data_IF_440420574935
#
_entry.id   IF_440420574935
#
_cell.length_a   1.000
_cell.length_b   1.000
_cell.length_c   1.000
_cell.angle_alpha   90.00
_cell.angle_beta   90.00
_cell.angle_gamma   90.00
#
_symmetry.space_group_name_H-M   'P 1'
#
loop_
_entity.id
_entity.type
_entity.pdbx_description
1 polymer ?
#
# COMPACT_ATOMS: atom_id res chain seq x y z
N UNK A 1 6.12 11.06 14.71
CA UNK A 1 7.01 12.20 16.34
C UNK A 1 6.83 13.74 15.63
N UNK A 2 6.30 14.75 16.88
CA UNK A 2 6.45 15.97 16.89
C UNK A 2 7.59 16.34 17.31
N UNK A 3 8.51 17.01 16.81
CA UNK A 3 9.82 17.31 17.83
C UNK A 3 9.68 19.05 17.46
N UNK A 4 9.66 19.77 18.62
CA UNK A 4 9.55 20.93 18.90
C UNK A 4 11.37 20.89 19.09
N UNK A 5 12.14 21.64 17.88
CA UNK A 5 13.47 22.30 18.12
C UNK A 5 13.12 23.83 18.00
N UNK A 6 13.89 24.24 19.46
CA UNK A 6 13.90 25.60 20.17
C UNK A 6 15.15 26.00 19.38
N UNK A 7 15.76 25.34 18.33
CA UNK A 7 16.77 25.65 17.97
C UNK A 7 17.00 27.15 17.07
N UNK A 8 17.56 27.68 17.82
CA UNK A 8 17.94 29.38 17.33
C UNK A 8 19.39 28.65 16.41
N UNK A 9 19.14 29.12 14.58
CA UNK A 9 19.78 28.71 13.76
C UNK A 9 20.97 30.27 13.72
N UNK A 10 21.82 30.49 13.86
CA UNK A 10 22.77 31.56 13.59
C UNK A 10 23.55 31.70 11.79
N UNK A 11 23.12 32.38 11.07
CA UNK A 11 23.93 32.42 9.87
C UNK A 11 25.29 32.66 10.03
N UNK A 12 25.64 32.53 8.78
CA UNK A 12 27.55 32.81 8.70
C UNK A 12 27.83 33.95 9.59
N UNK A 13 26.95 34.52 9.41
CA UNK A 13 27.35 36.10 10.16
C UNK A 13 27.38 36.43 11.41
N UNK A 14 26.50 35.71 11.81
CA UNK A 14 26.35 35.80 13.96
C UNK A 14 24.72 35.86 13.62
N UNK A 15 24.04 36.86 12.74
CA UNK A 15 22.38 36.78 12.72
C UNK A 15 21.53 35.64 13.12
N UNK A 16 20.45 36.06 13.97
CA UNK A 16 19.31 34.88 13.66
C UNK A 16 18.66 35.13 12.84
N UNK A 17 18.94 33.71 11.91
CA UNK A 17 18.23 32.90 10.36
C UNK A 17 16.85 32.77 11.05
N UNK A 18 16.30 33.05 10.19
CA UNK A 18 14.53 32.40 10.08
C UNK A 18 14.97 30.55 10.14
N UNK A 19 14.35 29.88 10.96
CA UNK A 19 14.00 28.22 11.12
C UNK A 19 12.98 28.40 11.10
N UNK A 20 12.39 26.99 10.11
CA UNK A 20 11.31 26.63 9.91
C UNK A 20 10.65 25.62 11.69
N UNK A 21 11.20 26.41 12.48
CA UNK A 21 10.65 25.86 13.87
C UNK A 21 9.48 25.47 13.55
N UNK A 22 8.90 24.27 14.32
CA UNK A 22 7.14 23.98 15.05
C UNK A 22 6.88 23.50 13.92
N UNK A 23 7.48 22.94 12.86
CA UNK A 23 6.46 22.39 11.63
C UNK A 23 5.97 20.42 12.05
N UNK A 24 5.34 20.00 12.00
CA UNK A 24 4.93 18.65 12.27
C UNK A 24 5.47 17.75 11.16
N UNK A 25 6.12 17.06 11.40
CA UNK A 25 6.94 16.22 10.50
C UNK A 25 6.76 15.13 10.25
N UNK A 26 6.29 13.76 9.57
CA UNK A 26 5.95 12.68 9.06
C UNK A 26 7.25 12.02 9.56
N UNK A 27 7.58 11.19 9.84
CA UNK A 27 8.78 10.34 9.55
C UNK A 27 8.50 9.14 10.06
N UNK A 28 9.33 7.89 9.38
CA UNK A 28 9.27 6.60 9.34
C UNK A 28 10.51 6.26 10.62
N UNK A 29 9.81 5.47 11.60
CA UNK A 29 11.12 5.18 12.34
C UNK A 29 12.27 4.02 12.13
N UNK A 30 13.17 3.47 12.55
CA UNK A 30 13.46 2.81 12.54
C UNK A 30 12.64 1.00 12.94
N UNK A 31 12.47 1.41 14.35
CA UNK A 31 11.72 -0.28 14.47
C UNK A 31 10.55 0.02 13.37
N UNK A 32 9.65 0.70 13.41
CA UNK A 32 8.50 0.19 12.05
C UNK A 32 9.31 -0.44 11.29
N UNK A 33 10.16 0.05 10.57
CA UNK A 33 10.89 -1.05 9.54
C UNK A 33 11.11 -2.03 10.03
N UNK A 34 11.94 -2.19 11.30
CA UNK A 34 12.62 -3.38 11.78
C UNK A 34 11.08 -4.51 12.24
N UNK A 35 10.30 -4.06 12.58
CA UNK A 35 8.97 -4.62 13.10
C UNK A 35 8.26 -5.44 11.67
N UNK A 36 8.24 -4.34 10.67
CA UNK A 36 7.63 -5.06 9.38
C UNK A 36 8.55 -6.02 8.56
N UNK A 37 9.74 -5.64 8.68
CA UNK A 37 10.86 -6.94 8.17
C UNK A 37 10.77 -8.19 9.34
N UNK A 38 10.55 -8.09 10.45
CA UNK A 38 10.40 -9.36 11.46
C UNK A 38 8.96 -9.79 11.10
N UNK A 39 8.13 -9.28 10.56
CA UNK A 39 6.37 -9.52 10.18
C UNK A 39 6.26 -10.36 8.85
N UNK A 40 7.14 -10.13 7.97
CA UNK A 40 7.26 -10.82 6.24
C UNK A 40 8.68 -11.68 6.26
N UNK A 41 9.27 -12.24 7.89
CA UNK A 41 9.95 -13.27 8.30
C UNK A 41 11.36 -12.78 7.12
N UNK A 42 11.88 -11.71 6.94
CA UNK A 42 13.01 -11.41 5.90
C UNK A 42 14.06 -10.90 6.57
N UNK A 43 13.88 -11.14 7.70
CA UNK A 43 15.37 -10.23 8.88
C UNK A 43 15.76 -11.63 10.36
N UNK A 44 17.17 -11.58 10.32
CA UNK A 44 17.93 -12.01 11.24
C UNK A 44 18.34 -11.07 11.92
N UNK A 45 18.66 -11.92 13.06
CA UNK A 45 19.79 -10.73 13.99
C UNK A 45 20.84 -11.42 14.32
N UNK A 46 21.86 -10.86 14.47
CA UNK A 46 23.26 -11.31 14.57
C UNK A 46 23.22 -9.63 15.92
N UNK A 47 24.80 -10.38 16.58
CA UNK A 47 25.12 -9.04 17.48
C UNK A 47 26.64 -9.63 17.60
N UNK A 48 27.45 -8.36 16.77
CA UNK A 48 28.72 -8.15 16.53
C UNK A 48 29.10 -7.26 17.96
N UNK A 49 30.51 -7.76 18.38
CA UNK A 49 30.80 -6.19 19.01
C UNK A 49 29.14 -5.29 19.98
N UNK A 50 28.91 -6.16 20.27
CA UNK A 50 27.65 -5.47 21.19
C UNK A 50 26.42 -4.47 20.78
N UNK A 51 26.91 -4.45 19.43
CA UNK A 51 26.39 -3.95 17.86
C UNK A 51 25.29 -4.87 17.35
N UNK A 52 23.34 -4.58 16.93
CA UNK A 52 22.70 -5.35 16.48
C UNK A 52 23.18 -5.13 14.77
N UNK A 53 23.43 -6.42 14.48
CA UNK A 53 23.45 -6.44 13.05
C UNK A 53 22.32 -7.02 12.46
N UNK A 54 21.62 -6.32 11.05
CA UNK A 54 20.37 -6.90 10.12
C UNK A 54 20.95 -7.25 8.91
N UNK A 55 20.74 -8.98 8.71
CA UNK A 55 20.96 -10.44 8.50
C UNK A 55 19.68 -10.36 7.57
N UNK A 56 19.62 -10.14 5.86
CA UNK A 56 18.65 -10.63 5.64
C UNK A 56 18.20 -12.57 5.39
N UNK A 57 16.98 -12.63 5.67
CA UNK A 57 16.92 -14.49 5.50
C UNK A 57 15.83 -14.48 4.30
N UNK A 58 16.44 -15.76 3.83
CA UNK A 58 15.64 -16.41 3.26
C UNK A 58 13.75 -16.96 3.40
N UNK A 59 13.04 -16.81 2.43
CA UNK A 59 11.26 -17.02 2.83
C UNK A 59 11.28 -18.46 2.35
N UNK A 60 11.08 -19.25 3.31
CA UNK A 60 11.03 -21.02 2.67
C UNK A 60 9.78 -20.71 1.71
N UNK A 61 8.62 -20.44 2.30
CA UNK A 61 7.19 -20.34 1.84
C UNK A 61 7.20 -19.91 0.68
N UNK A 62 7.95 -19.29 -0.05
CA UNK A 62 7.68 -19.12 -1.33
C UNK A 62 8.98 -19.59 -2.37
N UNK A 63 9.19 -20.86 -1.36
CA UNK A 63 10.70 -21.82 -2.52
C UNK A 63 9.98 -22.32 -3.40
N UNK A 64 8.61 -22.88 -3.11
CA UNK A 64 7.93 -23.55 -4.37
C UNK A 64 7.34 -22.58 -5.21
N UNK A 65 6.93 -21.59 -5.45
CA UNK A 65 6.33 -20.92 -5.81
C UNK A 65 6.94 -20.40 -7.60
N UNK A 66 6.32 -20.07 -8.59
CA UNK A 66 6.90 -19.78 -9.47
C UNK A 66 8.11 -18.52 -9.42
N UNK A 67 8.86 -18.35 -10.14
CA UNK A 67 10.16 -17.18 -10.39
C UNK A 67 9.24 -15.96 -10.42
N UNK A 68 8.34 -15.78 -10.89
CA UNK A 68 7.43 -14.35 -11.17
C UNK A 68 6.56 -14.27 -10.08
N UNK A 69 6.03 -14.99 -9.15
CA UNK A 69 5.25 -14.74 -8.43
C UNK A 69 6.13 -14.23 -7.10
N UNK A 70 7.24 -14.84 -7.05
CA UNK A 70 8.03 -14.58 -6.08
C UNK A 70 8.66 -13.20 -5.80
N UNK A 71 8.97 -12.73 -7.58
CA UNK A 71 9.25 -11.49 -7.31
C UNK A 71 8.16 -10.55 -7.50
N UNK A 72 6.75 -11.10 -7.96
CA UNK A 72 5.75 -10.17 -7.59
C UNK A 72 5.40 -10.11 -6.03
N UNK A 73 5.18 -11.09 -5.23
CA UNK A 73 5.22 -11.08 -4.12
C UNK A 73 6.20 -9.86 -3.53
N UNK A 74 7.49 -10.01 -3.75
CA UNK A 74 8.67 -9.21 -2.92
C UNK A 74 8.22 -7.72 -2.95
N UNK A 75 7.65 -7.40 -4.89
CA UNK A 75 7.63 -5.95 -5.26
C UNK A 75 6.25 -5.49 -4.89
N UNK A 76 5.02 -6.43 -4.58
CA UNK A 76 3.74 -5.63 -3.53
C UNK A 76 4.39 -5.15 -2.29
N UNK A 77 5.17 -6.02 -1.56
CA UNK A 77 5.60 -5.68 -0.50
C UNK A 77 6.14 -4.17 0.05
N UNK A 78 7.04 -4.34 -1.27
CA UNK A 78 7.52 -2.92 -1.35
C UNK A 78 7.53 -1.93 -1.71
N UNK A 79 6.64 -1.92 -2.73
CA UNK A 79 5.38 -0.94 -3.27
C UNK A 79 4.48 -0.08 -2.14
N UNK A 80 4.07 -1.30 -1.58
CA UNK A 80 2.88 -1.22 -0.71
C UNK A 80 3.38 -0.37 0.66
N UNK A 81 4.75 -0.59 1.08
CA UNK A 81 5.38 -0.29 2.34
C UNK A 81 5.78 1.17 2.09
N UNK A 82 6.03 1.11 0.61
CA UNK A 82 6.42 2.67 -0.05
C UNK A 82 5.57 3.77 -0.18
N UNK A 83 4.38 3.31 -0.94
CA UNK A 83 3.02 3.96 -0.91
C UNK A 83 2.62 4.47 0.23
N UNK A 84 2.90 3.46 1.25
CA UNK A 84 1.54 4.31 2.61
C UNK A 84 3.21 5.40 3.61
N UNK A 85 4.26 5.14 2.46
CA UNK A 85 5.14 6.14 3.94
C UNK A 85 5.71 7.17 3.07
N UNK A 86 5.51 7.28 2.06
CA UNK A 86 5.68 8.16 0.33
C UNK A 86 5.84 9.70 0.97
N UNK A 87 5.01 9.83 1.92
CA UNK A 87 4.70 11.37 2.32
C UNK A 87 5.77 11.76 3.41
N UNK A 88 6.35 10.60 4.24
CA UNK A 88 7.36 10.89 4.87
C UNK A 88 8.16 12.00 4.72
N UNK A 89 8.94 12.73 5.47
CA UNK A 89 10.07 13.66 5.22
C UNK A 89 11.20 12.78 5.15
N UNK A 90 11.89 11.57 5.66
CA UNK A 90 12.57 10.51 5.71
C UNK A 90 12.52 9.23 4.63
N UNK A 91 11.76 9.45 4.13
CA UNK A 91 11.16 8.41 2.84
C UNK A 91 12.43 7.64 2.06
N UNK A 92 13.74 8.23 2.11
CA UNK A 92 15.02 7.62 2.14
C UNK A 92 15.24 6.40 2.49
N UNK A 93 15.04 6.58 4.18
CA UNK A 93 15.28 6.01 4.78
C UNK A 93 14.79 4.27 4.46
N UNK A 94 13.82 4.27 3.57
CA UNK A 94 13.33 2.99 2.96
C UNK A 94 13.90 2.26 2.30
N UNK A 95 15.52 2.79 1.87
CA UNK A 95 16.48 2.22 1.20
C UNK A 95 16.89 1.03 1.90
N UNK A 96 16.86 0.86 3.34
CA UNK A 96 17.25 0.39 4.39
C UNK A 96 16.27 -1.23 4.22
N UNK A 97 14.87 -0.75 4.30
CA UNK A 97 13.82 -1.94 3.89
C UNK A 97 14.36 -2.61 2.91
N UNK A 98 14.21 -2.04 1.46
CA UNK A 98 14.09 -2.02 0.57
C UNK A 98 15.37 -3.09 -0.04
N UNK A 99 16.71 -2.53 0.79
CA UNK A 99 18.09 -3.78 0.91
C UNK A 99 17.68 -4.98 1.18
N UNK A 100 16.81 -5.09 2.34
CA UNK A 100 16.72 -6.52 3.24
C UNK A 100 15.64 -6.95 2.37
N UNK A 101 14.88 -6.47 2.40
CA UNK A 101 13.89 -7.54 0.84
C UNK A 101 14.35 -7.76 -0.45
N UNK A 102 15.14 -7.07 -0.85
CA UNK A 102 16.50 -7.13 -1.69
C UNK A 102 16.71 -8.41 -1.87
N UNK A 103 18.05 -8.58 -0.61
CA UNK A 103 18.93 -9.67 -0.57
C UNK A 103 18.19 -11.10 0.10
N UNK A 104 16.51 -10.69 0.67
CA UNK A 104 16.52 -11.94 1.37
C UNK A 104 15.98 -12.47 0.39
N UNK A 105 15.10 -11.78 -1.02
CA UNK A 105 14.59 -12.18 -1.97
C UNK A 105 16.04 -13.10 -3.19
N UNK A 106 17.17 -12.09 -3.50
CA UNK A 106 17.94 -13.38 -3.88
C UNK A 106 18.63 -14.85 -3.12
N UNK A 107 18.65 -14.58 -1.96
CA UNK A 107 18.68 -15.74 -0.68
C UNK A 107 17.66 -16.50 -0.77
N UNK A 108 16.10 -16.52 -1.31
CA UNK A 108 15.19 -17.13 -1.41
C UNK A 108 15.07 -18.09 -2.69
N UNK A 109 15.51 -16.92 -3.90
CA UNK A 109 16.05 -17.74 -5.40
C UNK A 109 17.02 -18.64 -4.73
N UNK A 110 18.14 -18.04 -4.13
CA UNK A 110 19.33 -19.12 -3.81
C UNK A 110 19.08 -20.52 -3.39
N UNK A 111 17.62 -20.58 -2.24
CA UNK A 111 17.17 -21.71 -1.78
C UNK A 111 16.73 -22.93 -2.88
N UNK A 112 15.95 -21.71 -4.07
CA UNK A 112 14.85 -22.90 -4.48
C UNK A 112 15.78 -23.69 -5.55
N UNK A 113 16.92 -22.67 -6.25
CA UNK A 113 17.82 -23.26 -7.14
C UNK A 113 18.63 -24.46 -6.91
N UNK A 114 18.72 -24.51 -5.28
CA UNK A 114 19.90 -24.81 -4.53
C UNK A 114 21.60 -24.21 -4.96
N UNK A 115 21.27 -23.23 -5.01
CA UNK A 115 22.64 -22.52 -5.96
C UNK A 115 23.46 -21.12 -4.79
N UNK A 116 23.99 -20.42 -4.75
CA UNK A 116 24.95 -19.39 -4.53
C UNK A 116 24.19 -18.32 -5.03
N UNK A 117 24.00 -17.17 -4.11
CA UNK A 117 23.72 -15.76 -4.04
C UNK A 117 24.24 -14.87 -5.62
N UNK A 118 25.64 -15.25 -5.35
CA UNK A 118 26.56 -14.94 -6.63
C UNK A 118 26.10 -14.90 -8.19
N UNK A 119 25.77 -16.69 -8.46
CA UNK A 119 24.46 -17.09 -9.16
C UNK A 119 23.90 -16.93 -9.80
N UNK A 120 22.83 -16.48 -8.72
CA UNK A 120 21.39 -15.90 -8.77
C UNK A 120 21.36 -14.59 -9.54
N UNK A 121 22.69 -13.55 -9.01
CA UNK A 121 22.77 -12.60 -9.00
C UNK A 121 23.10 -12.20 -10.93
N UNK A 122 24.33 -13.30 -11.02
CA UNK A 122 24.68 -13.17 -12.74
C UNK A 122 23.48 -14.01 -13.35
N UNK A 123 23.06 -15.12 -13.34
CA UNK A 123 21.77 -15.55 -14.26
C UNK A 123 20.29 -14.56 -14.40
N UNK A 124 20.07 -13.54 -13.42
CA UNK A 124 18.48 -12.82 -13.49
C UNK A 124 18.97 -11.07 -13.31
N UNK A 125 19.95 -10.82 -13.04
CA UNK A 125 20.88 -9.19 -13.33
C UNK A 125 20.40 -9.03 -14.65
N UNK A 126 19.90 -8.07 -14.65
CA UNK A 126 20.45 -7.09 -16.12
C UNK A 126 20.12 -5.47 -15.82
N UNK A 127 21.31 -4.87 -16.56
CA UNK A 127 21.40 -3.51 -16.27
C UNK A 127 21.51 -3.52 -15.09
N UNK A 128 21.99 -4.29 -13.85
CA UNK A 128 22.12 -4.01 -12.32
C UNK A 128 20.88 -4.26 -11.71
N UNK A 129 19.50 -4.48 -12.45
CA UNK A 129 18.27 -4.58 -12.01
C UNK A 129 18.16 -6.04 -11.68
N UNK A 130 17.33 -6.73 -10.76
CA UNK A 130 17.14 -8.41 -11.00
C UNK A 130 15.62 -8.40 -11.90
N UNK A 131 15.41 -9.61 -13.30
CA UNK A 131 14.78 -8.91 -14.05
C UNK A 131 14.48 -10.79 -13.88
N UNK A 132 13.26 -10.94 -14.37
CA UNK A 132 12.57 -12.16 -14.00
C UNK A 132 11.97 -12.08 -15.78
N UNK A 133 12.36 -12.83 -16.81
CA UNK A 133 11.22 -13.10 -18.17
C UNK A 133 10.18 -14.48 -18.01
N UNK A 134 9.20 -13.86 -18.68
CA UNK A 134 8.06 -14.49 -19.08
C UNK A 134 7.63 -14.86 -20.24
N UNK A 135 6.73 -15.49 -20.52
CA UNK A 135 6.39 -15.28 -22.04
C UNK A 135 4.40 -15.18 -21.44
N UNK A 136 3.83 -14.66 -22.31
CA UNK A 136 2.37 -14.34 -22.17
C UNK A 136 1.61 -15.58 -23.01
N UNK A 137 0.46 -15.22 -22.35
CA UNK A 137 -0.38 -16.28 -24.07
C UNK A 137 -0.50 -16.25 -25.33
N UNK A 138 -0.16 -15.23 -25.68
CA UNK A 138 0.03 -14.64 -27.08
C UNK A 138 1.41 -15.12 -27.63
N UNK A 139 2.32 -15.57 -26.76
CA UNK A 139 3.64 -15.95 -27.37
C UNK A 139 4.54 -15.07 -27.26
N UNK A 140 3.99 -13.53 -26.45
CA UNK A 140 5.27 -12.32 -26.29
C UNK A 140 5.95 -12.64 -25.27
N UNK A 141 7.30 -12.12 -25.61
CA UNK A 141 8.30 -12.50 -24.21
C UNK A 141 8.14 -10.86 -23.32
N UNK A 142 7.63 -11.13 -22.18
CA UNK A 142 7.80 -9.90 -21.61
C UNK A 142 8.71 -9.53 -20.40
N UNK A 143 9.25 -9.07 -19.75
CA UNK A 143 9.89 -9.05 -18.51
C UNK A 143 9.48 -8.22 -17.39
N UNK A 144 9.88 -8.74 -15.63
CA UNK A 144 9.25 -8.15 -14.58
C UNK A 144 10.52 -7.74 -13.94
N UNK A 145 10.68 -7.00 -13.64
CA UNK A 145 11.86 -6.28 -12.75
C UNK A 145 11.55 -5.70 -11.29
N UNK A 146 12.13 -6.28 -10.80
CA UNK A 146 12.19 -5.79 -9.12
C UNK A 146 12.10 -3.95 -8.81
N UNK A 147 11.42 -3.78 -8.00
CA UNK A 147 11.19 -2.48 -7.72
C UNK A 147 12.88 -1.72 -7.90
N UNK A 148 13.20 -0.75 -8.07
CA UNK A 148 14.16 0.09 -8.58
C UNK A 148 14.01 1.77 -8.67
N UNK A 149 12.68 1.82 -8.46
CA UNK A 149 12.52 3.64 -8.82
C UNK A 149 12.63 4.74 -7.61
N UNK A 150 13.51 4.24 -6.55
CA UNK A 150 13.73 4.52 -5.61
C UNK A 150 12.86 4.95 -4.42
N UNK A 151 13.45 5.51 -3.45
CA UNK A 151 12.05 6.41 -2.01
C UNK A 151 12.59 7.89 -2.39
N UNK A 152 12.23 9.02 -2.99
CA UNK A 152 11.62 9.90 -2.66
C UNK A 152 10.57 10.30 -2.23
N UNK A 153 10.72 11.23 -1.71
CA UNK A 153 9.58 11.76 -0.81
C UNK A 153 8.32 11.98 -1.66
N UNK A 154 7.11 11.77 -1.03
CA UNK A 154 5.79 12.34 -2.41
C UNK A 154 5.48 13.58 -1.85
N UNK A 155 5.08 14.51 -2.80
CA UNK A 155 4.67 15.76 -2.21
C UNK A 155 3.06 15.09 -2.13
N UNK A 156 2.09 15.68 -0.50
CA UNK A 156 0.98 15.41 -0.33
C UNK A 156 0.19 15.98 -1.70
N UNK A 157 -0.63 15.17 -2.38
CA UNK A 157 -1.67 15.89 -2.70
C UNK A 157 -3.32 16.51 -2.19
N UNK A 158 -2.82 17.92 -2.34
CA UNK A 158 -4.14 19.12 -1.33
C UNK A 158 -5.11 18.98 -2.72
N UNK A 159 -5.69 17.78 -2.82
CA UNK A 159 -6.87 17.38 -3.22
C UNK A 159 -8.28 18.07 -2.32
N UNK A 160 -8.76 18.85 -2.69
CA UNK A 160 -9.76 19.30 -1.57
C UNK A 160 -10.66 17.99 -1.25
N UNK A 161 -10.93 17.64 -2.67
CA UNK A 161 -11.89 16.55 -2.33
C UNK A 161 -11.73 15.20 -1.28
N UNK A 162 -10.33 15.02 -0.81
CA UNK A 162 -9.89 13.75 -0.17
C UNK A 162 -10.77 14.60 0.86
N UNK A 163 -10.55 15.61 1.62
CA UNK A 163 -11.40 16.35 3.25
C UNK A 163 -12.74 15.92 3.18
N UNK A 164 -13.29 15.96 2.04
CA UNK A 164 -14.30 15.45 2.11
C UNK A 164 -14.77 14.47 2.94
N UNK A 165 -14.70 14.08 3.93
CA UNK A 165 -15.23 12.99 4.43
C UNK A 165 -16.69 12.51 3.78
N UNK A 166 -16.80 11.66 3.09
CA UNK A 166 -18.09 11.57 2.54
C UNK A 166 -19.85 11.31 3.81
N UNK A 167 -19.88 12.58 3.40
CA UNK A 167 -21.00 12.63 3.83
C UNK A 167 -21.68 11.48 4.36
N UNK A 168 -21.44 10.73 5.78
CA UNK A 168 -22.63 10.08 6.53
C UNK A 168 -23.36 10.27 5.84
N UNK A 169 -24.28 9.89 4.94
CA UNK A 169 -25.23 9.74 4.59
C UNK A 169 -26.26 9.57 5.26
N UNK A 170 -26.87 10.36 5.96
CA UNK A 170 -27.75 10.36 6.59
C UNK A 170 -28.58 8.49 6.36
N UNK A 171 -27.88 8.06 7.38
CA UNK A 171 -28.48 6.41 7.02
C UNK A 171 -29.66 6.40 6.70
N UNK A 172 -29.94 6.60 5.29
CA UNK A 172 -30.97 5.29 4.65
C UNK A 172 -30.66 4.23 4.90
N UNK A 173 -31.25 3.66 6.22
CA UNK A 173 -31.48 2.31 6.63
C UNK A 173 -31.93 1.95 5.52
N UNK A 174 -30.87 0.77 4.79
CA UNK A 174 -30.97 0.01 4.14
C UNK A 174 -31.98 -1.35 4.73
N UNK A 175 -33.37 -1.08 4.95
CA UNK A 175 -34.16 -1.61 5.06
C UNK A 175 -34.23 -3.05 4.54
N UNK A 176 -33.92 -4.34 5.39
CA UNK A 176 -33.74 -5.69 4.68
C UNK A 176 -34.92 -5.77 3.70
N UNK A 177 -34.94 -6.31 2.79
CA UNK A 177 -36.26 -7.23 2.25
C UNK A 177 -37.69 -7.42 3.10
N UNK A 178 -36.99 -8.22 3.89
CA UNK A 178 -37.82 -9.23 5.37
C UNK A 178 -38.88 -7.92 5.74
N UNK A 179 -37.52 -7.08 6.29
CA UNK A 179 -38.20 -5.30 6.89
C UNK A 179 -39.37 -5.10 6.43
N UNK A 180 -39.19 -5.12 4.92
CA UNK A 180 -40.11 -3.93 3.98
C UNK A 180 -41.59 -5.24 3.93
N UNK A 181 -41.59 -6.44 3.51
CA UNK A 181 -42.24 -7.39 3.77
C UNK A 181 -43.15 -7.47 4.84
N UNK A 182 -42.50 -7.32 6.16
CA UNK A 182 -42.83 -7.21 7.34
C UNK A 182 -43.89 -5.88 7.71
N UNK A 183 -43.71 -4.83 7.11
CA UNK A 183 -44.22 -3.16 7.40
C UNK A 183 -45.61 -3.33 6.71
N UNK A 184 -45.69 -4.31 5.78
CA UNK A 184 -47.18 -4.24 5.31
C UNK A 184 -47.85 -2.74 4.57
N UNK A 185 -46.91 -1.99 4.44
CA UNK A 185 -47.05 -0.74 3.99
C UNK A 185 -46.56 -0.19 2.25
N UNK A 186 -46.48 0.41 1.65
CA UNK A 186 -46.32 0.78 0.12
C UNK A 186 -45.30 2.26 0.65
N UNK A 187 -43.99 1.56 0.53
CA UNK A 187 -43.02 2.69 0.43
C UNK A 187 -42.87 4.05 -0.07
N UNK A 188 -43.47 4.25 -1.43
CA UNK A 188 -43.72 5.46 -2.23
C UNK A 188 -45.52 5.96 -1.84
N UNK A 189 -46.35 5.39 -1.70
CA UNK A 189 -47.95 6.15 -1.50
C UNK A 189 -48.48 5.87 -0.11
N UNK A 190 -48.01 4.77 0.75
CA UNK A 190 -48.33 4.54 1.89
C UNK A 190 -49.61 3.35 1.97
N UNK A 191 -49.77 3.01 0.58
CA UNK A 191 -50.81 1.88 1.12
C UNK A 191 -50.84 0.79 1.54
N UNK A 192 -51.82 0.53 2.14
CA UNK A 192 -51.87 -0.82 3.55
C UNK A 192 -52.10 -2.20 2.35
N UNK A 193 -53.20 -2.15 1.33
CA UNK A 193 -54.18 -2.89 0.59
C UNK A 193 -53.50 -3.29 -0.91
N UNK A 194 -53.25 -4.43 -1.32
CA UNK A 194 -52.80 -4.86 -2.21
C UNK A 194 -51.48 -4.73 -2.81
N UNK A 195 -50.84 -4.54 -1.89
CA UNK A 195 -49.09 -5.14 -2.02
C UNK A 195 -48.66 -5.73 -2.65
N UNK A 196 -47.44 -4.96 -3.72
CA UNK A 196 -47.16 -6.18 -4.80
C UNK A 196 -45.67 -5.44 -4.51
N UNK A 197 -44.80 -6.55 -4.62
CA UNK A 197 -43.01 -6.15 -4.76
C UNK A 197 -43.12 -5.93 -6.23
N UNK A 198 -42.18 -4.82 -6.42
CA UNK A 198 -42.11 -4.01 -7.56
C UNK A 198 -40.53 -4.28 -8.29
N UNK A 199 -39.94 -4.93 -9.15
CA UNK A 199 -38.24 -4.48 -9.30
C UNK A 199 -38.71 -3.46 -10.65
N UNK A 200 -38.20 -2.56 -9.98
CA UNK A 200 -38.72 -1.14 -11.30
C UNK A 200 -37.80 -1.28 -12.35
N UNK A 201 -36.74 -1.52 -12.24
CA UNK A 201 -35.39 -1.49 -13.15
C UNK A 201 -34.09 -1.71 -12.38
N UNK A 202 -33.22 -2.26 -13.70
CA UNK A 202 -31.73 -2.41 -13.36
C UNK A 202 -31.07 -1.03 -12.66
N UNK A 203 -30.50 -0.51 -11.45
CA UNK A 203 -29.67 0.27 -11.03
C UNK A 203 -28.63 0.87 -12.54
N UNK A 204 -28.25 -0.09 -13.23
CA UNK A 204 -27.71 0.83 -13.47
C UNK A 204 -28.27 1.29 -14.75
N UNK A 205 -29.99 1.12 -14.95
CA UNK A 205 -30.62 2.13 -16.14
C UNK A 205 -31.16 3.41 -15.45
N UNK A 206 -31.49 3.34 -14.30
CA UNK A 206 -31.54 4.96 -13.79
C UNK A 206 -30.40 5.94 -13.73
N UNK A 207 -31.31 7.28 -14.61
CA UNK A 207 -30.63 7.97 -15.08
C UNK A 207 -30.77 9.10 -13.96
N UNK A 208 -31.57 9.53 -12.97
CA UNK A 208 -31.88 9.99 -12.17
C UNK A 208 -32.41 11.67 -12.59
N UNK A 209 -33.37 10.87 -13.38
CA UNK A 209 -34.34 12.17 -13.81
C UNK A 209 -35.27 12.58 -12.79
N UNK A 210 -35.69 11.70 -12.19
CA UNK A 210 -36.90 11.34 -11.29
C UNK A 210 -36.08 11.64 -10.28
N UNK A 211 -37.09 12.55 -9.48
CA UNK A 211 -37.14 12.26 -7.35
C UNK A 211 -36.88 10.70 -7.11
N UNK A 212 -37.59 9.87 -7.40
CA UNK A 212 -37.58 8.18 -7.16
C UNK A 212 -36.24 7.61 -7.81
N UNK A 213 -36.07 7.98 -8.65
CA UNK A 213 -34.66 7.32 -8.99
C UNK A 213 -33.66 7.94 -8.15
N UNK A 214 -33.41 8.94 -7.88
CA UNK A 214 -32.20 9.56 -7.04
C UNK A 214 -32.46 9.37 -5.87
N UNK A 215 -33.12 8.86 -5.30
CA UNK A 215 -33.97 7.49 -4.01
C UNK A 215 -32.87 6.88 -4.71
N UNK A 216 -33.62 6.12 -5.92
CA UNK A 216 -33.03 4.62 -5.84
C UNK A 216 -31.72 4.21 -5.79
N UNK A 217 -31.01 5.34 -6.76
CA UNK A 217 -29.36 5.46 -6.89
C UNK A 217 -28.69 5.97 -6.02
N UNK A 218 -29.47 6.29 -4.71
CA UNK A 218 -28.89 6.77 -3.34
C UNK A 218 -29.04 5.49 -1.99
N UNK A 219 -29.73 4.87 -2.63
CA UNK A 219 -29.81 3.53 -1.59
C UNK A 219 -28.88 2.37 -1.98
#
# INVERSE_FOLDING_TARGET
TVRRSNLQKRNKRGSLSRVYGNKVRLKVTTEVIKKKLLELGVLKFSYHNGHEQWIPKHRSELINNDDLEILDSYNAEIRGFYNYYSIANNASELNTFHYIMQYSMYKTFAGKYRTTVRRICRKYKRNGVFTVGYTVKNGKAKERRLYNEGFKRKRPSYDRSIDRCPNPMPGVSTTSLIDRLKAQKCELCGATDNLVMHHVRKLGELKGKENWEKLMIAR
#
